data_IF_839989820704
#
_entry.id   IF_839989820704
#
_cell.length_a   1.000
_cell.length_b   1.000
_cell.length_c   1.000
_cell.angle_alpha   90.00
_cell.angle_beta   90.00
_cell.angle_gamma   90.00
#
_symmetry.space_group_name_H-M   'P 1'
#
loop_
_entity.id
_entity.type
_entity.pdbx_description
1 polymer ?
#
# COMPACT_ATOMS: atom_id res chain seq x y z
N UNK A 1 -0.24 -4.17 4.54
CA UNK A 1 -1.66 -4.41 5.44
C UNK A 1 -1.71 -6.59 6.21
N UNK A 2 -1.35 -7.06 5.54
CA UNK A 2 -1.36 -8.39 6.50
C UNK A 2 -0.44 -9.00 7.62
N UNK A 3 0.30 -7.84 7.85
CA UNK A 3 1.09 -7.95 8.98
C UNK A 3 0.58 -7.68 10.08
N UNK A 4 -0.31 -6.38 10.04
CA UNK A 4 -1.18 -5.35 11.09
C UNK A 4 -2.71 -6.21 11.41
N UNK A 5 -2.65 -6.76 10.22
CA UNK A 5 -4.01 -8.29 10.29
C UNK A 5 -3.82 -9.12 11.37
N UNK A 6 -2.64 -9.55 10.93
CA UNK A 6 -1.90 -10.63 11.56
C UNK A 6 -2.25 -10.66 13.29
N UNK A 7 -1.08 -9.16 13.43
CA UNK A 7 -1.28 -9.32 15.19
C UNK A 7 -2.36 -8.87 15.73
N UNK A 8 -3.10 -8.18 14.98
CA UNK A 8 -4.36 -7.66 15.48
C UNK A 8 -5.13 -9.17 15.76
N UNK A 9 -5.27 -10.69 15.12
CA UNK A 9 -6.03 -11.59 15.41
C UNK A 9 -5.48 -12.35 15.84
N UNK A 10 -4.01 -12.82 16.26
CA UNK A 10 -2.86 -13.61 17.13
C UNK A 10 -3.61 -14.30 18.19
N UNK A 11 -4.32 -13.25 19.03
CA UNK A 11 -4.56 -13.66 20.80
C UNK A 11 -3.80 -14.26 21.47
N UNK A 12 -2.83 -13.94 21.83
CA UNK A 12 -1.35 -14.19 22.59
C UNK A 12 -0.77 -15.62 21.59
N UNK A 13 -0.88 -16.26 20.19
CA UNK A 13 -1.06 -17.52 19.87
C UNK A 13 0.73 -17.22 19.17
N UNK A 14 1.25 -15.97 19.18
CA UNK A 14 2.33 -15.72 18.89
C UNK A 14 3.05 -15.71 19.73
N UNK A 15 4.48 -16.01 19.89
CA UNK A 15 5.43 -15.56 20.78
C UNK A 15 5.99 -14.35 20.65
N UNK A 16 6.02 -13.37 22.43
CA UNK A 16 6.83 -12.58 22.28
C UNK A 16 7.44 -12.16 21.22
N UNK A 17 8.46 -12.97 21.02
CA UNK A 17 9.77 -12.31 20.00
C UNK A 17 9.19 -12.51 18.96
N UNK A 18 8.66 -13.21 18.40
CA UNK A 18 8.15 -13.56 17.02
C UNK A 18 7.56 -11.97 16.85
N UNK A 19 6.43 -11.46 17.43
CA UNK A 19 5.85 -10.37 17.60
C UNK A 19 6.61 -9.27 17.63
N UNK A 20 7.67 -8.88 18.53
CA UNK A 20 8.47 -7.88 17.95
C UNK A 20 8.72 -7.64 16.89
N UNK A 21 9.79 -9.15 16.45
CA UNK A 21 9.93 -9.34 15.54
C UNK A 21 9.39 -8.81 13.79
N UNK A 22 8.17 -9.05 13.51
CA UNK A 22 7.52 -8.68 12.93
C UNK A 22 6.70 -7.25 13.07
N UNK A 23 6.48 -6.63 14.09
CA UNK A 23 6.36 -5.04 14.00
C UNK A 23 7.50 -4.53 13.57
N UNK A 24 8.77 -4.78 14.20
CA UNK A 24 9.83 -3.77 13.89
C UNK A 24 10.16 -4.05 11.98
N UNK A 25 10.33 -5.61 11.93
CA UNK A 25 10.26 -5.29 10.43
C UNK A 25 9.49 -4.81 9.42
N UNK A 26 7.93 -5.02 10.29
CA UNK A 26 7.07 -4.05 9.20
C UNK A 26 7.29 -2.46 9.19
N UNK A 27 7.36 -2.08 10.64
CA UNK A 27 7.61 -0.60 10.71
C UNK A 27 9.09 -0.27 9.81
N UNK A 28 10.02 -1.15 9.77
CA UNK A 28 11.15 -0.51 8.81
C UNK A 28 10.88 -0.44 6.90
N UNK A 29 10.16 -1.50 6.37
CA UNK A 29 9.24 -1.11 5.70
C UNK A 29 8.49 0.20 5.37
N UNK A 30 7.57 0.06 6.25
CA UNK A 30 6.88 1.64 6.60
C UNK A 30 7.54 3.12 6.35
N UNK A 31 9.13 2.80 7.31
CA UNK A 31 9.44 3.69 6.95
C UNK A 31 10.08 4.67 5.47
N UNK A 32 10.32 2.92 4.98
CA UNK A 32 11.15 3.29 3.91
C UNK A 32 10.20 3.78 2.73
N UNK A 33 9.08 3.11 3.04
CA UNK A 33 7.85 3.32 2.09
C UNK A 33 7.47 4.83 1.47
N UNK A 34 7.18 5.49 3.32
CA UNK A 34 7.48 6.70 3.50
C UNK A 34 8.23 7.44 2.61
N UNK A 35 9.64 7.37 3.25
CA UNK A 35 10.95 7.91 2.16
C UNK A 35 10.61 7.98 1.11
N UNK A 36 10.12 6.55 -0.06
CA UNK A 36 9.97 6.38 -1.41
C UNK A 36 8.74 7.02 -1.71
N UNK A 37 7.52 7.55 -1.51
CA UNK A 37 6.33 7.95 -1.86
C UNK A 37 6.58 9.43 -2.80
N UNK A 38 6.40 9.18 -4.21
CA UNK A 38 5.98 10.40 -5.13
C UNK A 38 4.82 11.54 -4.31
N UNK A 39 5.30 12.51 -5.15
CA UNK A 39 4.49 13.95 -4.76
C UNK A 39 3.44 13.76 -4.87
N UNK A 40 2.96 13.14 -6.09
CA UNK A 40 1.30 12.49 -6.06
C UNK A 40 0.46 11.71 -5.62
N UNK A 41 1.60 11.29 -4.28
CA UNK A 41 1.09 10.69 -3.17
C UNK A 41 0.79 8.91 -3.65
N UNK A 42 1.15 8.41 -4.83
CA UNK A 42 1.33 7.37 -5.10
C UNK A 42 3.03 6.83 -4.47
N UNK A 43 2.78 5.31 -5.25
CA UNK A 43 4.44 5.06 -5.14
C UNK A 43 4.15 4.08 -6.99
N UNK A 44 5.51 4.45 -7.09
CA UNK A 44 6.09 3.78 -8.29
C UNK A 44 6.50 2.65 -8.72
N UNK A 45 5.58 2.13 -9.48
CA UNK A 45 6.03 0.38 -9.82
C UNK A 45 7.57 -0.20 -9.77
N UNK A 46 8.42 0.52 -9.57
CA UNK A 46 9.93 0.34 -8.91
C UNK A 46 10.10 1.30 -8.24
N UNK A 47 10.40 0.91 -7.00
CA UNK A 47 10.01 2.09 -6.13
C UNK A 47 11.18 2.88 -6.23
N UNK A 48 12.43 2.68 -6.47
CA UNK A 48 13.38 4.07 -6.42
C UNK A 48 13.69 4.48 -7.51
N UNK A 49 12.94 4.09 -8.31
CA UNK A 49 13.22 4.51 -9.59
C UNK A 49 11.93 5.49 -10.41
N UNK A 50 11.99 6.65 -10.03
CA UNK A 50 10.85 7.75 -10.40
C UNK A 50 11.06 8.29 -11.98
N UNK A 51 11.48 7.38 -12.93
CA UNK A 51 11.36 6.62 -14.27
C UNK A 51 10.44 6.33 -14.88
N UNK A 52 10.06 5.08 -13.50
CA UNK A 52 8.84 4.16 -13.58
C UNK A 52 7.58 4.70 -13.39
N UNK A 53 6.34 4.19 -14.16
CA UNK A 53 5.13 4.76 -13.42
C UNK A 53 4.60 4.14 -12.09
N UNK A 54 3.44 5.36 -11.72
CA UNK A 54 3.62 5.12 -10.31
C UNK A 54 2.16 4.18 -10.50
N UNK A 55 1.53 3.29 -9.54
CA UNK A 55 0.96 1.97 -9.56
C UNK A 55 -0.33 2.65 -8.08
N UNK A 56 -1.37 1.89 -8.81
CA UNK A 56 -2.50 2.36 -8.11
C UNK A 56 -2.72 1.24 -6.98
N UNK A 57 -2.91 0.06 -7.20
CA UNK A 57 -3.17 -1.16 -6.56
C UNK A 57 -2.24 -1.32 -5.71
N UNK A 58 -0.74 -1.10 -6.00
CA UNK A 58 0.19 -1.72 -4.89
C UNK A 58 0.37 0.13 -3.33
N UNK A 59 -0.01 1.63 -4.21
CA UNK A 59 -0.23 2.49 -3.40
C UNK A 59 -1.65 2.24 -2.63
N UNK A 60 -2.60 1.57 -2.98
CA UNK A 60 -3.89 1.55 -1.98
C UNK A 60 -3.37 -0.16 -1.27
N UNK A 61 -3.23 -0.71 -1.45
CA UNK A 61 -1.95 -1.78 -0.27
C UNK A 61 -1.32 -1.29 0.31
N UNK A 62 -0.31 0.18 0.27
CA UNK A 62 0.58 0.79 1.20
C UNK A 62 -0.90 1.07 2.20
N UNK A 63 -1.06 2.00 1.48
CA UNK A 63 -1.90 3.07 2.37
C UNK A 63 -3.26 2.74 3.44
N UNK A 64 -3.26 1.05 3.19
CA UNK A 64 -4.39 0.27 3.87
C UNK A 64 -3.52 -0.32 4.87
N UNK A 65 -2.69 -0.74 4.63
CA UNK A 65 -1.75 -1.00 5.84
C UNK A 65 -1.19 -0.06 6.79
N UNK A 66 -0.70 1.22 6.15
CA UNK A 66 -0.68 1.79 7.41
C UNK A 66 -1.57 2.65 8.36
N UNK A 67 -2.77 3.00 7.65
CA UNK A 67 -4.04 3.09 8.04
C UNK A 67 -4.52 2.06 9.06
N UNK A 68 -4.15 0.60 8.48
CA UNK A 68 -4.72 -0.23 9.79
C UNK A 68 -3.26 -0.31 10.80
N UNK A 69 -2.19 -0.25 10.70
CA UNK A 69 -1.12 0.15 11.80
C UNK A 69 -1.12 1.43 12.61
N UNK A 70 -1.72 2.65 12.20
CA UNK A 70 -2.22 3.79 13.23
C UNK A 70 -3.58 3.27 14.02
N UNK A 71 -4.88 2.77 13.09
CA UNK A 71 -5.84 2.24 13.99
C UNK A 71 -5.67 0.96 14.86
N UNK A 72 -4.44 0.49 14.95
CA UNK A 72 -4.35 -1.03 16.14
C UNK A 72 -3.14 -0.11 17.21
N UNK A 73 -2.88 0.98 16.94
CA UNK A 73 -1.40 1.33 17.71
C UNK A 73 -0.47 0.85 17.55
N UNK A 74 -0.37 0.31 16.78
CA UNK A 74 1.32 0.07 15.65
C UNK A 74 2.07 1.13 15.49
N UNK A 75 1.79 1.83 14.82
CA UNK A 75 2.28 3.35 14.25
C UNK A 75 1.05 4.47 15.49
N UNK A 76 2.07 5.33 14.96
CA UNK A 76 1.52 6.63 15.69
C UNK A 76 1.12 7.81 14.57
N UNK A 77 0.13 8.60 14.68
CA UNK A 77 -0.39 9.45 14.00
C UNK A 77 0.72 10.46 13.15
N UNK A 78 1.80 10.20 13.42
CA UNK A 78 3.08 11.21 12.14
C UNK A 78 3.37 10.13 11.02
N UNK A 79 2.61 8.97 10.76
CA UNK A 79 2.14 8.80 9.72
C UNK A 79 1.29 8.54 8.62
N UNK A 80 0.37 9.33 9.55
CA UNK A 80 -0.88 9.97 8.86
C UNK A 80 -0.79 10.85 7.28
N UNK A 81 -0.25 11.67 7.13
CA UNK A 81 -0.15 12.87 5.99
C UNK A 81 0.29 11.81 4.97
N UNK A 82 1.22 10.85 5.06
CA UNK A 82 1.21 9.51 3.90
C UNK A 82 0.11 9.20 3.32
N UNK A 83 -0.54 8.53 4.35
CA UNK A 83 -1.48 7.49 4.17
C UNK A 83 -2.97 8.65 3.35
N UNK A 84 -2.67 9.76 4.02
CA UNK A 84 -4.22 10.52 3.36
C UNK A 84 -3.45 10.92 2.01
N UNK A 85 -2.49 11.48 1.79
CA UNK A 85 -1.87 11.75 0.19
C UNK A 85 -2.18 10.77 -0.69
N UNK A 86 -2.19 8.95 -0.16
CA UNK A 86 -1.97 7.93 -0.85
C UNK A 86 -3.65 8.14 -1.19
N UNK A 87 -4.06 7.93 -0.05
CA UNK A 87 -6.35 7.64 -0.42
C UNK A 87 -6.72 9.25 -0.94
N UNK A 88 -6.26 10.53 -1.03
CA UNK A 88 -6.58 11.18 -1.71
C UNK A 88 -5.95 11.47 -3.86
N UNK A 89 -4.63 10.53 -3.72
CA UNK A 89 -4.15 10.45 -5.01
C UNK A 89 -5.23 8.51 -5.71
N UNK A 90 -5.46 7.68 -4.62
CA UNK A 90 -6.36 6.82 -5.41
C UNK A 90 -7.54 7.24 -5.87
N UNK A 91 -8.06 8.24 -5.12
CA UNK A 91 -9.80 8.71 -5.41
C UNK A 91 -9.72 9.19 -6.46
N UNK A 92 -8.38 9.83 -6.73
CA UNK A 92 -8.15 10.74 -8.51
C UNK A 92 -8.00 9.87 -9.45
N UNK A 93 -7.54 8.62 -8.95
CA UNK A 93 -7.50 7.87 -9.97
C UNK A 93 -9.07 6.76 -10.41
N UNK A 94 -10.03 7.10 -9.42
CA UNK A 94 -11.28 6.50 -9.77
C UNK A 94 -12.09 7.19 -10.71
N UNK A 95 -12.83 6.54 -12.08
CA UNK A 95 -13.55 7.12 -13.02
C UNK A 95 -14.94 7.38 -12.19
N UNK A 96 -15.58 7.91 -13.11
CA UNK A 96 -17.03 8.16 -12.89
C UNK A 96 -17.84 6.73 -12.85
N UNK A 97 -17.47 6.01 -13.07
CA UNK A 97 -18.15 4.55 -13.01
C UNK A 97 -18.19 3.91 -11.84
N UNK A 98 -17.00 4.24 -11.20
CA UNK A 98 -16.22 3.73 -10.19
C UNK A 98 -15.16 2.67 -10.36
N UNK A 99 -14.52 2.15 -11.54
CA UNK A 99 -13.53 2.03 -12.37
C UNK A 99 -12.23 2.46 -11.93
N UNK A 100 -11.78 1.51 -10.75
CA UNK A 100 -10.05 1.94 -10.60
C UNK A 100 -9.05 2.03 -12.00
N UNK A 101 -8.21 2.90 -12.49
CA UNK A 101 -7.45 3.27 -13.30
C UNK A 101 -6.04 2.78 -12.84
N UNK A 102 -4.98 2.99 -13.25
CA UNK A 102 -4.03 3.18 -13.30
C UNK A 102 -3.16 1.77 -12.51
N UNK A 103 -3.81 0.38 -13.00
CA UNK A 103 -3.40 -0.45 -12.48
C UNK A 103 -2.74 -1.57 -13.32
N UNK A 104 -1.39 -1.88 -12.98
CA UNK A 104 -0.61 -3.03 -13.57
C UNK A 104 -1.50 -4.69 -13.65
N UNK A 105 -1.36 -4.69 -15.29
CA UNK A 105 -1.83 -6.01 -15.45
C UNK A 105 -1.54 -7.55 -14.90
N UNK A 106 -1.25 -7.81 -14.03
CA UNK A 106 -0.54 -8.75 -13.28
C UNK A 106 0.85 -8.34 -13.56
N UNK A 107 1.79 -8.64 -12.39
CA UNK A 107 3.57 -8.82 -12.22
C UNK A 107 4.10 -10.15 -12.26
N UNK A 108 4.38 -10.78 -13.27
CA UNK A 108 5.23 -12.49 -13.79
C UNK A 108 7.06 -11.82 -12.98
N UNK A 109 7.68 -12.19 -12.74
CA UNK A 109 8.77 -12.43 -11.93
C UNK A 109 9.83 -11.92 -13.69
N UNK A 110 10.35 -10.59 -13.77
CA UNK A 110 11.19 -10.13 -14.72
C UNK A 110 12.62 -10.73 -14.42
N UNK A 111 12.86 -10.18 -15.25
CA UNK A 111 14.99 -10.39 -15.44
C UNK A 111 15.90 -8.92 -14.99
N UNK A 112 14.83 -7.77 -15.06
CA UNK A 112 15.09 -6.45 -14.97
C UNK A 112 14.22 -5.56 -14.30
N UNK A 113 14.53 -4.23 -14.18
CA UNK A 113 13.34 -3.29 -14.15
C UNK A 113 12.55 -3.06 -15.00
N UNK A 114 13.22 -2.80 -16.54
CA UNK A 114 12.25 -2.35 -17.74
C UNK A 114 11.42 -3.52 -17.86
N UNK A 115 11.43 -4.92 -17.39
CA UNK A 115 10.09 -5.37 -17.86
C UNK A 115 9.19 -4.61 -16.43
N UNK A 116 9.23 -4.39 -15.38
CA UNK A 116 8.30 -4.01 -14.63
C UNK A 116 7.63 -3.07 -14.92
N UNK A 117 8.58 -1.99 -15.80
CA UNK A 117 8.27 -0.16 -15.87
C UNK A 117 7.32 -0.52 -17.77
N UNK A 118 7.45 -1.94 -18.27
CA UNK A 118 6.73 -2.07 -19.87
C UNK A 118 5.57 -3.03 -19.14
N UNK A 119 4.86 -3.37 -18.01
CA UNK A 119 3.81 -3.76 -17.43
C UNK A 119 2.50 -3.33 -18.24
N UNK A 120 1.89 -3.94 -18.94
CA UNK A 120 0.34 -3.23 -19.12
C UNK A 120 -0.73 -2.62 -18.07
N UNK A 121 -1.20 -1.29 -18.35
CA UNK A 121 -1.46 -0.61 -17.40
C UNK A 121 -3.50 -0.52 -18.07
N UNK A 122 -3.94 -1.57 -17.11
CA UNK A 122 -5.38 -1.19 -17.28
C UNK A 122 -6.03 -1.56 -16.10
N UNK A 123 -7.85 -1.63 -15.97
CA UNK A 123 -8.44 -1.75 -15.08
C UNK A 123 -8.13 -3.88 -14.84
N UNK A 124 -7.92 -3.97 -13.30
CA UNK A 124 -8.19 -5.14 -12.64
C UNK A 124 -8.92 -5.29 -11.58
N UNK A 125 -9.60 -7.11 -11.78
CA UNK A 125 -10.14 -6.62 -9.95
C UNK A 125 -9.86 -6.97 -8.93
N UNK A 126 -7.86 -7.04 -8.68
CA UNK A 126 -7.60 -6.95 -7.54
C UNK A 126 -7.40 -5.25 -7.48
N UNK A 127 -6.92 -4.51 -8.45
CA UNK A 127 -6.63 -2.71 -8.42
C UNK A 127 -7.98 -2.71 -7.26
N UNK A 128 -9.51 -2.88 -8.40
CA UNK A 128 -10.49 -2.54 -7.73
C UNK A 128 -10.84 -3.18 -5.86
N UNK A 129 -10.20 -4.18 -5.62
CA UNK A 129 -10.46 -4.83 -4.09
C UNK A 129 -9.70 -3.82 -3.26
N UNK A 130 -8.79 -3.61 -4.04
CA UNK A 130 -7.02 -2.91 -2.95
C UNK A 130 -7.77 -1.23 -2.84
N UNK A 131 -8.35 -0.74 -3.46
CA UNK A 131 -8.88 0.55 -3.48
C UNK A 131 -9.64 0.42 -2.32
N UNK A 132 -11.05 -0.50 -2.75
CA UNK A 132 -12.35 -0.54 -1.77
C UNK A 132 -11.75 -1.09 -0.04
N UNK A 133 -10.61 -1.90 0.09
CA UNK A 133 -10.18 -1.98 1.04
C UNK A 133 -9.17 -0.63 2.14
N UNK A 134 -8.67 0.15 0.70
CA UNK A 134 -8.03 1.56 1.33
C UNK A 134 -8.86 2.64 2.35
N UNK A 135 -10.19 2.50 1.05
CA UNK A 135 -11.22 3.67 1.23
C UNK A 135 -11.68 3.39 2.57
N UNK A 136 -11.77 1.94 2.91
CA UNK A 136 -12.54 1.36 4.24
C UNK A 136 -11.66 1.40 5.77
N UNK A 137 -10.56 1.14 5.02
CA UNK A 137 -9.58 1.98 5.99
C UNK A 137 -9.90 3.28 6.89
N UNK A 138 -9.46 4.38 5.88
CA UNK A 138 -9.81 5.48 5.25
C UNK A 138 -11.25 5.60 6.37
N UNK A 139 -12.41 5.50 6.10
CA UNK A 139 -13.23 5.40 6.64
C UNK A 139 -13.66 4.68 8.47
N UNK A 140 -12.95 3.93 8.57
CA UNK A 140 -12.88 3.64 10.14
C UNK A 140 -12.11 4.27 11.18
N UNK A 141 -11.38 5.96 10.45
CA UNK A 141 -10.75 6.45 11.41
C UNK A 141 -11.51 7.54 11.73
#
# INVERSE_FOLDING_TARGET
>A
YGIPCLLADSDDSISPGIFRYLVNTWKAQVDTLVSLQDHNGLWHTVLDDPASYCEVSGSSAIAAGILKGIHLGILDSSYLPTAELAISAVCDNIAADGTVLNVSAGTGIGMNADHYKNIVIKPMAYGQSLAILALTEALEG
#
